data_IF_621043838386
#
_entry.id   IF_621043838386
#
_cell.length_a   1.000
_cell.length_b   1.000
_cell.length_c   1.000
_cell.angle_alpha   90.00
_cell.angle_beta   90.00
_cell.angle_gamma   90.00
#
_symmetry.space_group_name_H-M   'P 1'
#
loop_
_entity.id
_entity.type
_entity.pdbx_description
1 polymer ?
#
# COMPACT_ATOMS: atom_id res chain seq x y z
N UNK A 1 43.90 14.24 -8.76
CA UNK A 1 42.36 13.28 -8.50
C UNK A 1 41.80 14.70 -8.12
N UNK A 2 41.29 15.36 -9.40
CA UNK A 2 40.41 16.28 -9.64
C UNK A 2 39.44 16.45 -10.22
N UNK A 3 38.29 15.69 -10.92
CA UNK A 3 37.03 15.74 -11.73
C UNK A 3 35.83 14.90 -11.36
N UNK A 4 34.64 15.63 -10.38
CA UNK A 4 33.76 15.24 -10.84
C UNK A 4 32.15 16.64 -10.90
N UNK A 5 33.30 18.12 -11.22
CA UNK A 5 32.01 18.98 -11.15
C UNK A 5 31.86 19.34 -12.93
N UNK A 6 32.21 18.93 -13.93
CA UNK A 6 31.74 19.19 -15.56
C UNK A 6 31.09 18.20 -16.08
N UNK A 7 30.57 17.51 -15.77
CA UNK A 7 29.38 16.70 -16.36
C UNK A 7 28.02 17.09 -15.59
N UNK A 8 27.83 17.36 -14.68
CA UNK A 8 26.64 18.34 -14.02
C UNK A 8 26.00 19.52 -14.56
N UNK A 9 27.26 20.41 -14.65
CA UNK A 9 27.08 21.30 -15.41
C UNK A 9 26.63 21.29 -17.06
N UNK A 10 27.57 20.25 -18.20
CA UNK A 10 26.87 20.31 -19.38
C UNK A 10 25.53 19.29 -19.12
N UNK A 11 24.96 18.99 -18.52
CA UNK A 11 23.80 18.57 -18.22
C UNK A 11 22.90 19.67 -18.61
N UNK A 12 23.11 20.36 -17.22
CA UNK A 12 21.93 21.64 -17.19
C UNK A 12 21.87 22.25 -18.19
N UNK A 13 23.06 22.85 -19.21
CA UNK A 13 23.03 23.55 -20.21
C UNK A 13 22.88 22.85 -21.19
N UNK A 14 22.46 21.49 -21.48
CA UNK A 14 21.61 20.83 -22.86
C UNK A 14 20.06 20.84 -22.21
N UNK A 15 19.52 20.53 -20.97
CA UNK A 15 18.62 20.57 -20.80
C UNK A 15 17.72 21.99 -20.85
N UNK A 16 18.31 23.13 -20.53
CA UNK A 16 18.10 24.62 -20.98
C UNK A 16 18.16 24.63 -22.34
N UNK A 17 18.56 24.28 -23.16
CA UNK A 17 18.58 24.51 -24.78
C UNK A 17 17.68 23.57 -25.55
N UNK A 18 17.00 22.51 -24.95
CA UNK A 18 16.19 21.30 -25.12
C UNK A 18 14.54 22.02 -24.38
N UNK A 19 14.77 22.60 -23.73
CA UNK A 19 13.68 23.08 -22.96
C UNK A 19 13.11 24.62 -24.02
N UNK A 20 13.89 25.50 -24.19
CA UNK A 20 13.98 26.95 -25.37
C UNK A 20 13.30 25.71 -26.83
N UNK A 21 13.74 24.64 -27.25
CA UNK A 21 13.25 24.38 -28.48
C UNK A 21 11.71 23.84 -28.48
N UNK A 22 11.46 23.21 -27.23
CA UNK A 22 10.06 22.39 -26.72
C UNK A 22 9.30 24.12 -26.95
N UNK A 23 9.82 24.92 -26.37
CA UNK A 23 9.21 25.50 -26.15
C UNK A 23 8.78 26.70 -27.67
N UNK A 24 9.72 26.82 -28.32
CA UNK A 24 9.37 27.49 -29.99
C UNK A 24 8.72 26.73 -30.68
N UNK A 25 8.79 25.61 -30.49
CA UNK A 25 7.90 24.69 -31.11
C UNK A 25 6.31 25.20 -30.47
N UNK A 26 6.14 24.42 -29.35
CA UNK A 26 4.77 25.26 -29.23
C UNK A 26 4.29 26.52 -29.14
N UNK A 27 5.18 27.36 -28.65
CA UNK A 27 4.88 29.01 -29.54
C UNK A 27 4.39 28.90 -30.63
N UNK A 28 5.54 28.50 -31.67
CA UNK A 28 4.91 28.64 -33.38
C UNK A 28 3.87 28.16 -33.23
N UNK A 29 2.67 26.43 -32.55
CA UNK A 29 1.29 25.96 -32.97
C UNK A 29 0.86 27.08 -32.63
N UNK A 30 1.01 27.87 -30.77
CA UNK A 30 0.16 28.50 -30.20
C UNK A 30 0.12 30.05 -30.84
N UNK A 31 1.34 30.83 -32.00
CA UNK A 31 1.07 31.96 -32.38
C UNK A 31 0.56 32.00 -33.66
N UNK A 32 -0.09 30.68 -34.68
CA UNK A 32 -0.88 30.79 -35.77
C UNK A 32 -1.99 30.81 -35.05
N UNK A 33 -2.83 30.29 -33.89
CA UNK A 33 -4.14 30.49 -33.35
C UNK A 33 -4.15 31.79 -32.52
N UNK A 34 -3.06 32.31 -32.21
CA UNK A 34 -3.30 33.93 -31.44
C UNK A 34 -4.14 35.02 -32.67
N UNK A 35 -3.56 34.80 -33.38
CA UNK A 35 -3.89 35.67 -34.57
C UNK A 35 -5.05 35.26 -35.27
N UNK A 36 -5.22 33.94 -35.79
CA UNK A 36 -6.74 34.10 -35.67
C UNK A 36 -7.82 34.01 -34.83
N UNK A 37 -7.78 34.19 -33.44
CA UNK A 37 -8.84 34.31 -32.37
C UNK A 37 -8.37 35.88 -32.43
N UNK A 38 -7.92 36.63 -32.77
CA UNK A 38 -7.87 38.02 -32.89
C UNK A 38 -8.98 38.34 -33.90
N UNK A 39 -8.49 37.73 -34.99
CA UNK A 39 -9.19 38.18 -36.32
C UNK A 39 -10.98 37.45 -36.56
N UNK A 40 -11.22 36.37 -35.61
CA UNK A 40 -12.09 35.36 -35.94
C UNK A 40 -13.73 36.38 -36.14
N UNK A 41 -13.69 37.66 -36.42
CA UNK A 41 -14.74 38.09 -36.37
C UNK A 41 -14.90 38.56 -38.57
N UNK A 42 -13.61 38.42 -39.17
CA UNK A 42 -13.27 38.35 -40.07
C UNK A 42 -12.85 37.35 -41.43
N UNK A 43 -12.27 36.56 -40.61
CA UNK A 43 -11.96 34.71 -40.99
C UNK A 43 -13.27 34.12 -41.52
N UNK A 44 -14.06 33.55 -42.36
CA UNK A 44 -14.71 32.86 -42.80
C UNK A 44 -13.75 31.98 -42.67
N UNK A 45 -13.62 30.72 -41.31
CA UNK A 45 -13.20 29.42 -41.15
C UNK A 45 -14.48 28.10 -41.80
N UNK A 46 -13.69 27.53 -42.97
CA UNK A 46 -14.35 26.31 -43.36
C UNK A 46 -14.09 25.16 -42.65
N UNK A 47 -14.55 24.39 -41.73
CA UNK A 47 -14.68 23.17 -41.30
C UNK A 47 -13.69 22.08 -41.50
N UNK A 48 -13.46 22.13 -42.83
CA UNK A 48 -12.07 21.69 -43.27
C UNK A 48 -10.50 22.02 -43.15
N UNK A 49 -10.51 23.13 -43.17
CA UNK A 49 -9.19 24.56 -42.83
C UNK A 49 -8.95 23.79 -41.69
N UNK A 50 -9.55 24.30 -40.14
CA UNK A 50 -9.72 24.38 -39.46
C UNK A 50 -9.04 22.69 -38.98
N UNK A 51 -9.86 21.39 -39.56
CA UNK A 51 -9.06 20.21 -39.33
C UNK A 51 -7.76 20.00 -39.97
N UNK A 52 -7.40 20.89 -40.85
CA UNK A 52 -6.22 20.53 -41.87
C UNK A 52 -5.01 21.22 -40.62
N UNK A 53 -5.58 22.39 -40.17
CA UNK A 53 -4.69 22.97 -39.19
C UNK A 53 -4.14 21.88 -38.09
N UNK A 54 -5.12 21.56 -37.35
CA UNK A 54 -5.17 20.67 -36.32
C UNK A 54 -3.91 19.52 -36.52
N UNK A 55 -4.26 19.28 -38.25
CA UNK A 55 -3.28 18.10 -38.53
C UNK A 55 -2.43 18.50 -39.10
N UNK A 56 -1.81 19.62 -39.57
CA UNK A 56 -0.25 19.97 -39.52
C UNK A 56 0.18 20.78 -38.07
N UNK A 57 -0.26 21.01 -36.90
CA UNK A 57 0.20 20.89 -35.46
C UNK A 57 0.37 19.89 -34.98
N UNK A 58 -0.62 18.97 -35.50
CA UNK A 58 0.25 17.03 -34.81
C UNK A 58 1.29 16.75 -35.78
N UNK A 59 1.18 17.23 -36.74
CA UNK A 59 2.39 16.54 -38.08
C UNK A 59 3.37 16.97 -37.50
N UNK A 60 3.95 18.41 -37.02
CA UNK A 60 5.01 19.30 -36.83
C UNK A 60 5.48 18.72 -35.57
N UNK A 61 4.86 18.58 -34.20
CA UNK A 61 5.03 17.69 -32.87
C UNK A 61 5.69 16.17 -33.13
N UNK A 62 4.22 15.85 -34.32
CA UNK A 62 5.49 14.16 -34.44
C UNK A 62 6.23 14.34 -35.08
N UNK A 63 6.95 15.35 -36.08
CA UNK A 63 8.38 14.93 -36.54
C UNK A 63 9.26 15.27 -35.88
N UNK A 64 8.94 16.36 -34.53
CA UNK A 64 10.12 16.76 -33.69
C UNK A 64 10.33 15.43 -32.58
N UNK A 65 9.42 14.58 -32.09
CA UNK A 65 9.25 13.95 -31.69
C UNK A 65 9.91 12.89 -31.94
N UNK A 66 9.89 12.50 -33.28
CA UNK A 66 10.84 11.54 -33.68
C UNK A 66 12.21 11.86 -34.02
N UNK A 67 12.84 12.86 -33.98
CA UNK A 67 13.90 13.39 -34.20
C UNK A 67 14.68 13.30 -32.92
N UNK A 68 14.14 13.46 -31.82
CA UNK A 68 14.41 13.80 -30.09
C UNK A 68 14.27 12.74 -29.44
N UNK A 69 13.11 11.59 -29.27
CA UNK A 69 12.82 10.47 -28.30
C UNK A 69 13.99 10.13 -27.78
N UNK A 70 14.58 9.22 -28.84
CA UNK A 70 15.45 8.44 -28.01
C UNK A 70 16.13 8.63 -27.54
N UNK A 71 17.12 10.29 -27.04
CA UNK A 71 17.97 10.61 -26.58
C UNK A 71 17.22 11.21 -24.90
N UNK A 72 16.22 12.17 -25.43
CA UNK A 72 15.39 12.80 -24.00
C UNK A 72 13.99 12.67 -24.18
N UNK A 73 13.35 11.62 -24.75
CA UNK A 73 11.72 11.70 -24.46
C UNK A 73 11.06 11.80 -23.41
N UNK A 74 11.91 11.53 -21.86
CA UNK A 74 10.78 11.72 -20.71
C UNK A 74 11.03 13.80 -20.56
N UNK A 75 12.11 13.50 -20.49
CA UNK A 75 12.63 15.34 -19.75
C UNK A 75 12.00 16.25 -21.30
N UNK A 76 11.67 16.10 -22.75
CA UNK A 76 10.52 16.79 -23.69
C UNK A 76 9.16 16.66 -23.47
N UNK A 77 8.67 15.71 -22.55
CA UNK A 77 7.16 15.25 -22.03
C UNK A 77 7.29 16.22 -21.15
N UNK A 78 8.17 15.87 -19.85
CA UNK A 78 7.66 16.79 -18.69
C UNK A 78 7.51 18.35 -18.96
N UNK A 79 8.90 18.45 -19.76
CA UNK A 79 8.65 20.37 -19.98
C UNK A 79 7.08 20.84 -20.95
N UNK A 80 6.97 19.57 -21.66
CA UNK A 80 5.95 19.87 -22.56
C UNK A 80 4.54 20.18 -21.84
N UNK A 81 4.28 18.97 -20.79
CA UNK A 81 2.80 18.92 -19.92
C UNK A 81 3.40 20.79 -18.62
N UNK A 82 4.35 20.68 -18.30
CA UNK A 82 4.87 21.73 -17.60
C UNK A 82 4.13 23.35 -18.20
N UNK A 83 4.52 23.23 -19.47
CA UNK A 83 4.76 24.50 -20.23
C UNK A 83 2.61 24.93 -20.10
N UNK A 84 2.58 23.80 -20.92
CA UNK A 84 0.48 23.32 -21.37
C UNK A 84 -0.20 23.49 -19.85
N UNK A 85 0.25 23.53 -18.64
CA UNK A 85 -0.37 23.81 -17.38
C UNK A 85 -0.03 25.15 -16.98
N UNK A 86 1.01 26.17 -17.92
CA UNK A 86 0.86 27.21 -17.39
C UNK A 86 -0.47 28.25 -18.74
N UNK A 87 -0.83 27.90 -19.31
CA UNK A 87 -1.51 28.01 -20.49
C UNK A 87 -2.90 28.46 -19.96
N UNK A 88 -3.50 29.13 -20.85
CA UNK A 88 -5.58 29.40 -20.82
C UNK A 88 -6.07 28.31 -21.53
N UNK A 89 -6.84 28.24 -21.70
CA UNK A 89 -8.03 27.53 -21.52
C UNK A 89 -8.42 26.42 -23.17
N UNK A 90 -8.48 27.21 -24.29
CA UNK A 90 -8.46 26.76 -25.64
C UNK A 90 -7.30 26.70 -26.31
N UNK A 91 -6.07 27.19 -25.86
CA UNK A 91 -4.12 26.27 -26.04
C UNK A 91 -4.31 24.96 -25.25
N UNK A 92 -4.84 24.79 -24.69
CA UNK A 92 -4.56 23.77 -23.59
C UNK A 92 -5.36 22.95 -24.23
N UNK A 93 -6.58 22.82 -24.81
CA UNK A 93 -7.44 21.45 -25.50
C UNK A 93 -6.55 20.78 -27.11
N UNK A 94 -6.28 22.21 -27.50
CA UNK A 94 -5.23 21.57 -28.54
C UNK A 94 -4.09 20.68 -28.37
N UNK A 95 -3.31 20.96 -27.35
CA UNK A 95 -2.37 20.57 -26.40
C UNK A 95 -2.27 19.17 -26.41
N UNK A 96 -3.42 19.04 -25.84
CA UNK A 96 -4.38 17.52 -25.19
C UNK A 96 -4.58 17.01 -26.73
N UNK A 97 -4.87 17.47 -27.47
CA UNK A 97 -5.25 16.62 -28.74
C UNK A 97 -4.20 16.26 -29.48
N UNK A 98 -2.94 16.69 -29.39
CA UNK A 98 -1.87 16.73 -29.77
C UNK A 98 -1.29 15.16 -29.42
N UNK A 99 -1.24 14.98 -27.84
CA UNK A 99 -0.90 14.38 -26.80
C UNK A 99 -1.86 12.84 -26.95
N UNK A 100 -2.88 12.71 -27.63
CA UNK A 100 -3.99 11.89 -27.75
C UNK A 100 -3.76 11.29 -28.96
N UNK A 101 -3.12 12.10 -29.70
CA UNK A 101 -2.79 11.88 -31.25
C UNK A 101 -1.71 10.97 -31.11
N UNK A 102 -0.93 11.28 -30.49
CA UNK A 102 0.88 10.61 -30.42
C UNK A 102 0.49 9.51 -29.93
N UNK A 103 -0.34 8.97 -28.72
CA UNK A 103 -0.65 8.01 -28.21
C UNK A 103 -1.38 7.02 -28.78
N UNK A 104 -2.41 7.53 -29.65
CA UNK A 104 -3.30 6.81 -30.52
C UNK A 104 -2.58 6.31 -31.58
N UNK A 105 -1.57 6.79 -32.52
CA UNK A 105 -0.57 6.57 -33.52
C UNK A 105 0.70 5.03 -32.99
N UNK A 106 0.69 5.69 -31.73
CA UNK A 106 1.97 4.90 -31.05
C UNK A 106 3.65 5.50 -31.19
N UNK A 107 3.38 7.19 -31.08
CA UNK A 107 4.59 7.37 -31.32
C UNK A 107 4.96 7.86 -29.95
N UNK A 108 4.28 7.85 -29.19
CA UNK A 108 4.46 8.09 -27.34
C UNK A 108 4.02 7.22 -26.67
N UNK A 109 4.40 6.24 -25.81
CA UNK A 109 3.81 5.56 -24.65
C UNK A 109 3.14 6.18 -24.00
N UNK A 110 2.24 4.91 -23.82
CA UNK A 110 0.72 5.61 -22.98
C UNK A 110 0.99 5.90 -21.32
N UNK A 111 1.63 4.98 -21.09
CA UNK A 111 2.52 5.02 -19.88
C UNK A 111 3.33 6.03 -19.23
N UNK A 112 4.37 6.95 -19.82
CA UNK A 112 4.97 8.02 -19.84
C UNK A 112 3.89 9.38 -19.97
N UNK A 113 3.05 9.21 -21.06
CA UNK A 113 2.05 10.50 -20.80
C UNK A 113 1.37 10.42 -19.32
N UNK A 114 1.04 9.38 -18.81
CA UNK A 114 0.24 9.34 -17.05
C UNK A 114 1.31 9.67 -16.49
N UNK A 115 2.27 9.10 -16.99
CA UNK A 115 3.52 9.66 -15.14
C UNK A 115 4.08 11.03 -15.16
N UNK A 116 4.33 11.85 -16.70
CA UNK A 116 4.46 13.05 -16.35
C UNK A 116 2.96 13.57 -16.30
N UNK A 117 1.81 13.61 -16.73
CA UNK A 117 0.61 14.08 -15.70
C UNK A 117 0.84 14.28 -14.50
N UNK A 118 0.50 13.17 -14.23
CA UNK A 118 0.44 12.79 -12.39
C UNK A 118 1.49 13.72 -11.80
N UNK A 119 2.69 13.31 -12.26
CA UNK A 119 4.01 13.67 -11.46
C UNK A 119 4.04 14.68 -11.36
N UNK A 120 3.46 15.79 -12.55
CA UNK A 120 3.76 17.39 -12.41
C UNK A 120 3.36 17.99 -11.54
N UNK A 121 3.60 18.67 -10.38
CA UNK A 121 3.20 20.18 -9.58
C UNK A 121 1.74 20.36 -9.56
N UNK A 122 2.29 21.19 -10.83
CA UNK A 122 0.49 22.38 -11.26
C UNK A 122 -0.32 21.41 -11.06
N UNK A 123 -0.26 20.56 -11.28
CA UNK A 123 -1.75 19.40 -11.29
C UNK A 123 -2.41 19.38 -9.99
N UNK A 124 -3.17 20.65 -9.86
CA UNK A 124 -3.91 20.96 -8.97
C UNK A 124 -5.58 21.00 -9.07
N UNK A 125 -6.47 20.61 -8.32
CA UNK A 125 -8.47 20.55 -8.46
C UNK A 125 -8.57 21.96 -8.48
N UNK A 126 -8.01 22.63 -8.34
CA UNK A 126 -8.13 24.06 -8.43
C UNK A 126 -8.32 24.61 -9.92
N UNK A 127 -7.33 23.89 -10.78
CA UNK A 127 -7.47 24.29 -11.89
C UNK A 127 -7.97 23.05 -12.66
N UNK A 128 -9.53 23.87 -13.17
CA UNK A 128 -10.75 22.79 -13.51
C UNK A 128 -10.40 22.33 -14.67
N UNK A 129 -9.63 23.29 -15.89
CA UNK A 129 -9.75 22.55 -17.50
C UNK A 129 -9.05 22.09 -17.52
N UNK A 130 -7.58 22.52 -16.79
CA UNK A 130 -5.93 20.93 -16.84
C UNK A 130 -6.61 20.17 -15.57
N UNK A 131 -7.18 20.08 -15.06
CA UNK A 131 -7.46 18.50 -14.09
C UNK A 131 -8.53 17.90 -14.71
N UNK A 132 -9.67 18.74 -15.41
CA UNK A 132 -10.57 17.82 -16.28
C UNK A 132 -10.14 17.32 -17.61
N UNK A 133 -9.24 17.87 -18.03
CA UNK A 133 -8.78 17.30 -19.36
C UNK A 133 -7.63 16.25 -19.39
N UNK A 134 -6.84 16.35 -18.27
CA UNK A 134 -5.57 15.67 -17.93
C UNK A 134 -6.15 14.09 -17.25
N UNK A 135 -7.36 13.66 -16.53
CA UNK A 135 -8.29 12.97 -16.03
C UNK A 135 -9.01 12.30 -17.03
N UNK A 136 -9.78 12.91 -18.03
CA UNK A 136 -10.33 12.58 -19.58
C UNK A 136 -9.20 11.84 -20.58
N UNK A 137 -7.95 12.78 -20.38
CA UNK A 137 -7.18 11.64 -21.29
C UNK A 137 -6.47 10.75 -20.83
N UNK A 138 -6.54 10.31 -19.43
CA UNK A 138 -6.29 9.39 -18.73
C UNK A 138 -6.93 8.55 -19.16
N UNK A 139 -8.38 8.87 -18.63
CA UNK A 139 -9.08 7.70 -18.89
C UNK A 139 -9.37 6.73 -20.29
N UNK A 140 -9.16 7.67 -21.83
CA UNK A 140 -9.09 7.25 -22.79
C UNK A 140 -7.82 5.91 -23.13
N UNK A 141 -6.58 6.52 -22.40
CA UNK A 141 -5.62 5.93 -22.79
C UNK A 141 -5.28 4.66 -22.18
N UNK A 142 -5.77 4.81 -20.98
CA UNK A 142 -6.01 4.03 -20.07
C UNK A 142 -6.74 2.51 -20.56
N UNK A 143 -7.84 2.57 -20.82
CA UNK A 143 -8.80 1.30 -21.50
C UNK A 143 -7.92 0.74 -22.91
N UNK A 144 -6.90 1.44 -23.52
CA UNK A 144 -6.76 0.73 -24.76
C UNK A 144 -5.30 0.53 -24.89
N UNK A 145 -4.19 1.37 -24.08
CA UNK A 145 -2.65 1.69 -24.66
C UNK A 145 -1.67 0.78 -23.02
N UNK A 146 -2.18 0.90 -22.35
CA UNK A 146 -1.68 0.52 -20.72
C UNK A 146 -1.94 -0.71 -20.69
N UNK A 147 -0.70 -1.78 -19.78
CA UNK A 147 -0.45 -3.24 -19.57
C UNK A 147 -1.30 -3.35 -18.05
N UNK A 148 -0.90 -4.29 -17.71
CA UNK A 148 -1.86 -4.51 -16.52
C UNK A 148 -0.58 -3.65 -14.72
N UNK A 149 0.42 -3.99 -15.67
CA UNK A 149 1.53 -3.61 -14.53
C UNK A 149 1.40 -2.10 -14.03
N UNK A 150 1.32 -1.28 -15.69
CA UNK A 150 1.34 0.27 -15.47
C UNK A 150 -0.11 0.69 -14.98
N UNK A 151 -1.76 0.21 -14.93
CA UNK A 151 -2.19 0.42 -14.31
C UNK A 151 -2.61 -0.09 -13.07
N UNK A 152 -1.65 -1.06 -12.51
CA UNK A 152 -1.44 -0.77 -11.16
C UNK A 152 -0.52 0.19 -10.53
N UNK A 153 0.44 0.41 -11.08
CA UNK A 153 1.64 1.24 -10.99
C UNK A 153 0.56 2.41 -10.82
N UNK A 154 -0.14 3.16 -11.74
CA UNK A 154 -1.16 4.47 -12.00
C UNK A 154 -1.92 4.54 -10.25
N UNK A 155 -2.40 3.38 -10.38
CA UNK A 155 -3.73 3.43 -9.38
C UNK A 155 -3.00 3.16 -8.20
N UNK A 156 -1.57 3.01 -7.63
CA UNK A 156 -1.45 3.68 -6.55
C UNK A 156 -0.58 4.99 -6.48
N UNK A 157 0.18 5.72 -7.97
CA UNK A 157 0.20 7.11 -7.93
C UNK A 157 -0.78 7.81 -7.65
N UNK A 158 -2.68 7.55 -8.35
CA UNK A 158 -3.67 8.05 -8.10
C UNK A 158 -3.99 8.13 -6.71
N UNK A 159 -3.83 7.13 -5.88
CA UNK A 159 -4.23 6.67 -4.42
C UNK A 159 -3.66 7.95 -3.37
N UNK A 160 -2.14 7.93 -3.90
CA UNK A 160 -1.10 8.76 -3.20
C UNK A 160 -1.48 10.17 -3.49
N UNK A 161 -2.00 10.48 -4.87
CA UNK A 161 -2.68 12.06 -5.01
C UNK A 161 -3.61 12.10 -4.38
N UNK A 162 -4.48 11.39 -4.32
CA UNK A 162 -6.01 11.44 -3.19
C UNK A 162 -5.45 12.06 -1.91
N UNK A 163 -4.54 11.04 -1.20
CA UNK A 163 -4.00 11.10 0.27
C UNK A 163 -3.50 12.78 0.15
N UNK A 164 -3.39 13.91 -0.48
CA UNK A 164 -3.00 15.38 -0.74
C UNK A 164 -3.82 16.02 -0.70
N UNK A 165 -4.99 15.82 -1.09
CA UNK A 165 -6.34 16.58 -1.55
C UNK A 165 -6.78 16.92 0.25
N UNK A 166 -7.38 17.70 0.79
CA UNK A 166 -8.10 17.73 1.96
C UNK A 166 -8.94 17.31 2.79
N UNK A 167 -9.17 16.94 3.47
CA UNK A 167 -10.50 16.26 3.86
C UNK A 167 -11.92 17.35 4.13
N UNK A 168 -11.71 18.46 4.16
CA UNK A 168 -12.62 19.70 3.40
C UNK A 168 -12.02 20.42 2.12
N UNK A 169 -13.22 20.37 0.93
CA UNK A 169 -12.87 20.82 0.15
C UNK A 169 -14.50 21.51 0.15
N UNK A 170 -13.95 22.61 -0.65
CA UNK A 170 -15.51 23.39 -1.54
C UNK A 170 -16.41 22.36 -2.02
N UNK A 171 -17.71 22.51 -2.50
CA UNK A 171 -18.79 21.89 -3.38
C UNK A 171 -18.18 22.08 -4.31
N UNK A 172 -17.84 23.39 -4.57
CA UNK A 172 -17.89 23.72 -6.17
C UNK A 172 -16.85 22.73 -6.72
N UNK A 173 -16.05 22.02 -6.41
CA UNK A 173 -14.49 21.12 -6.67
C UNK A 173 -15.24 19.75 -7.21
N UNK A 174 -16.66 19.41 -6.41
CA UNK A 174 -17.20 18.08 -6.49
C UNK A 174 -16.82 17.20 -8.23
N UNK A 175 -17.50 18.49 -9.13
CA UNK A 175 -17.36 17.84 -10.76
C UNK A 175 -15.77 17.29 -10.86
N UNK A 176 -14.63 17.83 -10.27
CA UNK A 176 -13.19 17.34 -10.52
C UNK A 176 -12.98 16.36 -9.87
N UNK A 177 -13.82 16.06 -8.32
CA UNK A 177 -13.26 15.19 -7.43
C UNK A 177 -13.70 13.76 -8.25
N UNK A 178 -14.86 13.99 -9.31
CA UNK A 178 -15.53 13.11 -9.79
C UNK A 178 -15.00 12.51 -10.77
N UNK A 179 -13.83 13.22 -11.33
CA UNK A 179 -13.47 12.83 -12.78
C UNK A 179 -12.22 11.40 -12.34
N UNK A 180 -11.67 12.00 -11.09
CA UNK A 180 -10.51 11.20 -10.38
C UNK A 180 -11.05 9.98 -10.09
N UNK A 181 -12.04 10.07 -9.40
CA UNK A 181 -12.91 8.88 -8.68
C UNK A 181 -13.21 7.70 -10.09
N UNK A 182 -13.71 8.43 -10.92
CA UNK A 182 -14.28 7.80 -12.22
C UNK A 182 -12.95 6.79 -12.62
N UNK A 183 -11.71 7.55 -12.85
CA UNK A 183 -10.56 6.49 -13.30
C UNK A 183 -10.51 5.58 -12.28
N UNK A 184 -10.36 5.72 -11.44
CA UNK A 184 -10.27 4.93 -10.06
C UNK A 184 -10.83 3.66 -10.39
N UNK A 185 -12.33 4.36 -10.37
CA UNK A 185 -13.71 3.15 -11.01
C UNK A 185 -13.36 2.70 -12.31
N UNK A 186 -12.70 3.13 -13.14
CA UNK A 186 -12.44 2.20 -14.17
C UNK A 186 -11.27 1.07 -13.93
N UNK A 187 -10.32 1.09 -13.16
CA UNK A 187 -9.10 0.67 -12.82
C UNK A 187 -9.42 -1.04 -11.93
N UNK A 188 -10.28 -0.40 -10.76
CA UNK A 188 -11.01 -1.64 -9.80
C UNK A 188 -12.06 -2.55 -10.35
N UNK A 189 -12.92 -1.87 -11.75
CA UNK A 189 -13.75 -2.64 -11.88
C UNK A 189 -13.46 -3.63 -12.71
N UNK A 190 -13.99 -4.87 -12.29
CA UNK A 190 -13.60 -6.34 -12.30
C UNK A 190 -13.88 -6.36 -13.94
N UNK A 191 -14.98 -5.97 -14.59
CA UNK A 191 -15.81 -6.20 -16.01
C UNK A 191 -14.68 -5.88 -17.23
N UNK A 192 -13.62 -5.07 -17.02
CA UNK A 192 -12.42 -4.24 -17.68
C UNK A 192 -11.36 -4.56 -18.19
N UNK A 193 -11.27 -5.94 -16.62
CA UNK A 193 -10.17 -6.87 -16.70
C UNK A 193 -8.59 -6.08 -17.02
N UNK A 194 -8.54 -4.86 -16.25
CA UNK A 194 -7.65 -3.73 -16.31
C UNK A 194 -6.15 -4.46 -15.74
N UNK A 195 -6.18 -4.72 -14.78
CA UNK A 195 -5.72 -5.77 -13.80
C UNK A 195 -6.34 -6.63 -13.07
N UNK A 196 -5.22 -7.76 -12.67
CA UNK A 196 -5.90 -9.02 -11.83
C UNK A 196 -6.25 -7.80 -10.33
N UNK A 197 -7.50 -7.94 -9.62
CA UNK A 197 -8.26 -7.90 -8.90
C UNK A 197 -7.41 -7.53 -7.52
N UNK A 198 -6.46 -9.44 -7.50
CA UNK A 198 -5.73 -9.06 -6.42
C UNK A 198 -4.70 -8.47 -5.89
N UNK A 199 -3.90 -7.24 -7.10
CA UNK A 199 -3.03 -6.37 -6.98
C UNK A 199 -3.60 -5.58 -6.71
N UNK A 200 -5.02 -4.95 -7.05
CA UNK A 200 -5.62 -3.76 -6.90
C UNK A 200 -5.77 -3.64 -5.27
N UNK A 201 -6.59 -4.67 -4.80
CA UNK A 201 -6.71 -5.36 -3.20
C UNK A 201 -5.23 -5.12 -2.53
N UNK A 202 -3.84 -5.56 -2.87
CA UNK A 202 -3.04 -5.23 -2.40
C UNK A 202 -2.39 -3.90 -2.42
N UNK A 203 -2.50 -3.07 -3.63
CA UNK A 203 -1.83 -1.44 -3.34
C UNK A 203 -3.01 -0.47 -2.87
N UNK A 204 -4.48 -1.01 -2.51
CA UNK A 204 -4.94 -0.27 -1.33
C UNK A 204 -4.85 -0.62 -0.04
N UNK A 205 -4.57 -1.56 0.38
CA UNK A 205 -4.01 -1.98 1.51
C UNK A 205 -2.83 -1.30 2.12
N UNK A 206 -1.88 -0.96 1.00
CA UNK A 206 -0.58 -0.87 1.22
C UNK A 206 -0.52 0.92 1.59
N UNK A 207 -1.40 1.74 0.90
CA UNK A 207 -1.67 3.20 1.18
C UNK A 207 -2.82 3.45 2.31
N UNK A 208 -3.93 2.15 2.32
CA UNK A 208 -5.68 2.48 3.46
C UNK A 208 -5.17 1.38 4.08
N UNK A 209 -4.40 1.09 5.66
CA UNK A 209 -4.34 -0.12 6.14
C UNK A 209 -6.00 0.07 6.56
N UNK A 210 -6.08 -1.18 7.16
CA UNK A 210 -7.44 -1.68 7.38
C UNK A 210 -8.46 -0.88 8.64
N UNK A 211 -7.04 0.22 9.67
CA UNK A 211 -7.68 0.85 10.62
C UNK A 211 -8.38 2.52 9.88
N UNK A 212 -8.09 2.70 8.61
CA UNK A 212 -8.22 3.69 8.12
C UNK A 212 -9.35 3.66 6.52
N UNK A 213 -9.71 2.70 6.30
CA UNK A 213 -10.52 2.00 5.00
C UNK A 213 -12.25 3.02 5.52
N UNK A 214 -12.58 2.82 6.87
CA UNK A 214 -13.81 3.03 7.24
C UNK A 214 -13.65 4.37 7.33
N UNK A 215 -12.50 5.29 7.93
CA UNK A 215 -12.16 6.20 7.27
C UNK A 215 -11.82 6.72 6.25
N UNK A 216 -11.62 6.22 5.42
CA UNK A 216 -10.94 6.88 3.98
C UNK A 216 -11.40 8.07 3.57
N UNK A 217 -10.63 8.51 2.37
CA UNK A 217 -10.79 9.46 1.66
C UNK A 217 -12.17 10.03 1.06
N UNK A 218 -12.96 10.75 1.75
CA UNK A 218 -14.35 10.99 1.75
C UNK A 218 -14.70 10.85 0.15
N UNK A 219 -14.22 10.96 -0.84
CA UNK A 219 -14.48 10.90 -2.56
C UNK A 219 -14.60 8.80 -2.97
N UNK A 220 -14.22 8.66 -1.80
CA UNK A 220 -13.52 7.13 -2.94
C UNK A 220 -13.54 6.17 -1.67
N UNK A 221 -13.68 6.87 -0.35
CA UNK A 221 -13.80 5.79 0.76
C UNK A 221 -14.84 4.45 0.83
N UNK A 222 -16.03 4.94 0.15
CA UNK A 222 -16.88 3.71 0.70
C UNK A 222 -16.60 2.91 -1.22
N UNK A 223 -16.28 3.34 -2.00
CA UNK A 223 -16.14 2.31 -3.22
C UNK A 223 -14.77 1.18 -3.18
N UNK A 224 -13.51 2.03 -2.60
CA UNK A 224 -12.49 1.10 -2.17
C UNK A 224 -12.74 0.11 -0.80
N UNK A 225 -13.88 0.65 0.23
CA UNK A 225 -13.87 -0.16 1.18
C UNK A 225 -15.20 -1.35 0.62
N UNK A 226 -15.71 -1.11 -0.24
CA UNK A 226 -16.81 -2.23 -1.22
C UNK A 226 -16.11 -2.98 -1.73
N UNK A 227 -14.50 -1.84 -2.45
CA UNK A 227 -13.88 -3.53 -3.22
C UNK A 227 -13.25 -4.24 -2.20
N UNK A 228 -12.50 -3.65 -1.29
CA UNK A 228 -11.70 -4.73 -0.42
C UNK A 228 -12.54 -5.43 0.65
N UNK A 229 -13.82 -4.93 0.97
CA UNK A 229 -14.81 -5.66 1.66
C UNK A 229 -15.19 -7.22 0.90
N UNK A 230 -14.97 -6.85 -0.59
CA UNK A 230 -15.55 -8.17 -1.72
C UNK A 230 -14.29 -9.55 -1.29
N UNK A 231 -13.12 -9.27 -0.75
CA UNK A 231 -12.37 -10.14 -0.68
C UNK A 231 -11.89 -11.07 0.61
N UNK A 232 -12.77 -10.59 1.81
CA UNK A 232 -13.46 -11.21 2.53
C UNK A 232 -13.41 -12.62 2.82
N UNK A 233 -14.07 -13.03 1.82
CA UNK A 233 -13.90 -14.33 1.35
C UNK A 233 -13.22 -15.18 1.06
N UNK A 234 -12.49 -14.56 0.38
CA UNK A 234 -11.08 -14.47 -0.20
C UNK A 234 -10.20 -14.80 1.28
N UNK A 235 -9.99 -13.89 2.05
CA UNK A 235 -8.88 -13.77 3.30
C UNK A 235 -9.75 -15.07 4.66
N UNK A 236 -10.93 -15.63 4.24
CA UNK A 236 -11.63 -16.45 4.84
C UNK A 236 -10.68 -17.99 4.60
N UNK A 237 -10.89 -18.45 2.97
CA UNK A 237 -10.70 -19.49 2.16
C UNK A 237 -8.84 -19.49 2.97
N UNK A 238 -8.11 -18.36 2.76
CA UNK A 238 -6.77 -18.58 3.12
C UNK A 238 -6.31 -18.91 5.38
N UNK A 239 -7.30 -18.86 5.92
CA UNK A 239 -6.91 -18.99 6.77
C UNK A 239 -8.03 -19.86 8.20
N UNK A 240 -7.01 -20.24 8.89
CA UNK A 240 -7.84 -21.14 10.04
C UNK A 240 -8.81 -20.91 10.68
N UNK A 241 -10.41 -21.09 10.49
CA UNK A 241 -11.10 -20.89 11.15
C UNK A 241 -10.76 -21.34 12.73
N UNK A 242 -10.90 -19.90 13.41
CA UNK A 242 -10.80 -20.11 15.10
C UNK A 242 -9.69 -20.21 15.57
N UNK A 243 -8.10 -20.25 14.94
CA UNK A 243 -7.29 -20.54 14.85
C UNK A 243 -6.47 -19.53 16.20
N UNK A 244 -6.74 -18.32 16.87
CA UNK A 244 -6.81 -18.21 17.92
C UNK A 244 -6.92 -18.82 19.33
N UNK A 245 -7.97 -19.26 18.91
CA UNK A 245 -8.26 -20.59 20.38
C UNK A 245 -7.97 -21.68 20.31
N UNK A 246 -7.46 -21.90 18.91
CA UNK A 246 -6.50 -23.48 19.57
C UNK A 246 -5.30 -23.66 19.72
N UNK A 247 -4.95 -24.30 20.46
CA UNK A 247 -4.16 -24.62 21.46
C UNK A 247 -2.83 -25.70 21.15
N UNK A 248 -1.67 -25.68 21.21
CA UNK A 248 -1.16 -26.42 20.82
C UNK A 248 -0.56 -27.61 21.93
N UNK A 249 -0.24 -28.79 21.73
CA UNK A 249 0.26 -29.89 22.72
C UNK A 249 1.42 -29.82 23.13
N UNK A 250 1.65 -29.00 24.17
CA UNK A 250 3.02 -28.78 24.41
C UNK A 250 4.15 -30.00 24.57
N UNK A 251 4.89 -30.47 24.06
CA UNK A 251 6.16 -31.73 24.27
C UNK A 251 6.10 -32.89 23.44
N UNK A 252 4.89 -33.11 22.76
CA UNK A 252 4.85 -34.16 21.60
C UNK A 252 4.94 -33.96 20.38
N UNK A 253 5.57 -32.91 19.58
CA UNK A 253 5.99 -32.98 18.23
C UNK A 253 7.51 -31.81 17.73
N UNK A 254 8.47 -32.80 17.24
CA UNK A 254 9.94 -31.58 16.70
C UNK A 254 9.20 -30.75 15.54
N UNK A 255 7.94 -30.94 15.45
CA UNK A 255 7.37 -30.15 14.23
C UNK A 255 6.24 -29.66 14.51
N UNK A 256 6.53 -28.23 14.96
CA UNK A 256 5.66 -27.48 15.76
C UNK A 256 5.76 -26.42 14.47
N UNK A 257 4.83 -26.90 13.53
CA UNK A 257 4.67 -26.13 12.19
C UNK A 257 4.40 -25.02 12.03
N UNK A 258 4.61 -24.64 10.83
CA UNK A 258 4.21 -23.12 10.70
C UNK A 258 2.59 -22.39 11.20
N UNK A 259 1.93 -22.82 11.70
CA UNK A 259 0.73 -22.75 12.08
C UNK A 259 0.27 -22.08 13.62
N UNK A 260 1.99 -22.29 14.46
CA UNK A 260 1.84 -21.47 15.74
C UNK A 260 2.59 -20.11 15.48
N UNK A 261 3.31 -20.11 14.24
CA UNK A 261 4.53 -19.28 13.85
C UNK A 261 3.92 -17.80 14.56
N UNK A 262 4.28 -16.97 15.18
CA UNK A 262 4.22 -15.74 15.56
C UNK A 262 5.80 -14.54 15.22
N UNK A 263 5.00 -13.17 15.05
CA UNK A 263 5.98 -12.44 14.81
C UNK A 263 6.72 -12.19 15.87
N UNK A 264 8.15 -11.82 16.22
CA UNK A 264 8.41 -11.61 17.33
C UNK A 264 8.73 -10.19 18.05
N UNK A 265 8.22 -9.36 17.19
CA UNK A 265 7.65 -7.98 17.79
C UNK A 265 6.77 -7.49 18.07
N UNK A 266 5.66 -7.91 17.49
CA UNK A 266 4.03 -7.69 17.77
C UNK A 266 3.76 -9.40 18.19
N UNK A 267 3.70 -10.13 17.88
CA UNK A 267 3.13 -11.54 18.60
C UNK A 267 1.71 -11.75 17.74
N UNK A 268 1.88 -11.07 16.79
CA UNK A 268 0.86 -11.55 15.43
C UNK A 268 0.99 -12.59 14.65
N UNK A 269 -0.11 -13.31 14.29
CA UNK A 269 -0.21 -14.36 13.53
C UNK A 269 0.89 -13.70 12.06
N UNK A 270 1.87 -14.57 11.51
CA UNK A 270 2.39 -14.39 10.44
C UNK A 270 1.63 -15.01 9.05
N UNK A 271 1.04 -13.83 8.44
CA UNK A 271 -0.35 -13.93 7.35
C UNK A 271 0.16 -13.56 6.23
N UNK A 272 -0.04 -14.55 4.63
CA UNK A 272 0.24 -14.38 3.73
C UNK A 272 -0.43 -13.35 3.20
N UNK A 273 0.36 -12.00 2.26
CA UNK A 273 -0.49 -11.16 1.81
C UNK A 273 -1.35 -10.03 2.43
N UNK A 274 -1.63 -9.06 1.37
CA UNK A 274 -2.25 -8.07 2.21
C UNK A 274 -3.56 -8.26 1.60
N UNK A 275 -4.53 -9.28 2.53
CA UNK A 275 -6.11 -9.25 2.47
C UNK A 275 -6.97 -8.67 3.61
N UNK A 276 -8.07 -8.45 3.63
CA UNK A 276 -8.58 -8.15 4.76
C UNK A 276 -9.03 -8.93 5.60
N UNK A 277 -7.81 -9.14 6.68
CA UNK A 277 -8.34 -10.43 7.43
C UNK A 277 -8.85 -10.05 8.70
N UNK A 278 -9.76 -10.59 9.22
CA UNK A 278 -10.50 -10.75 10.53
C UNK A 278 -9.71 -9.81 11.83
N UNK A 279 -10.18 -9.05 12.31
CA UNK A 279 -9.37 -8.10 13.59
C UNK A 279 -8.59 -8.94 14.54
N UNK A 280 -9.37 -9.97 14.77
CA UNK A 280 -8.80 -10.92 15.78
C UNK A 280 -7.66 -11.77 15.33
N UNK A 281 -7.59 -11.84 13.95
CA UNK A 281 -6.14 -12.18 13.95
C UNK A 281 -4.99 -11.59 13.83
N UNK A 282 -5.30 -9.98 13.19
CA UNK A 282 -4.41 -9.04 13.36
C UNK A 282 -3.99 -8.66 15.13
N UNK A 283 -4.55 -9.09 15.71
CA UNK A 283 -3.76 -8.54 17.21
C UNK A 283 -3.40 -9.52 17.93
N UNK A 284 -2.42 -9.40 18.61
CA UNK A 284 -1.33 -9.79 19.73
C UNK A 284 -1.71 -10.95 20.22
N UNK A 285 -1.28 -12.45 19.76
CA UNK A 285 -1.59 -13.18 20.35
C UNK A 285 -1.07 -13.70 21.99
N UNK A 286 -1.44 -13.27 22.43
CA UNK A 286 -0.64 -13.19 24.10
C UNK A 286 -1.33 -14.55 24.87
N UNK A 287 -2.66 -14.97 24.58
CA UNK A 287 -3.37 -16.24 25.29
C UNK A 287 -2.95 -17.54 24.58
N UNK A 288 -2.10 -17.49 23.67
CA UNK A 288 -1.34 -18.64 23.40
C UNK A 288 -0.05 -18.71 24.10
N UNK A 289 1.00 -17.66 23.91
CA UNK A 289 2.14 -17.43 24.59
C UNK A 289 1.91 -17.49 25.83
N UNK A 290 0.82 -17.21 26.87
CA UNK A 290 0.94 -17.07 28.08
C UNK A 290 0.50 -19.08 28.47
N UNK A 291 -0.47 -19.84 27.61
CA UNK A 291 -0.66 -20.95 28.06
C UNK A 291 0.72 -21.66 27.58
N UNK A 292 1.81 -21.59 26.39
CA UNK A 292 2.61 -22.37 26.44
C UNK A 292 3.21 -22.16 27.45
N UNK A 293 3.84 -20.97 27.98
CA UNK A 293 4.78 -20.49 29.00
C UNK A 293 4.22 -21.56 30.51
N UNK A 294 3.02 -21.38 30.32
CA UNK A 294 1.99 -22.26 31.81
C UNK A 294 2.70 -23.48 31.87
N UNK A 295 3.02 -24.22 30.40
CA UNK A 295 3.43 -25.50 30.61
C UNK A 295 4.98 -25.84 30.93
N UNK A 296 5.20 -27.16 31.46
CA UNK A 296 6.62 -27.56 31.80
C UNK A 296 7.41 -28.27 30.16
N UNK A 297 8.54 -27.89 30.27
CA UNK A 297 9.22 -28.16 28.78
C UNK A 297 9.03 -27.40 27.99
N UNK A 298 8.28 -26.52 27.82
CA UNK A 298 7.60 -25.38 26.90
C UNK A 298 8.78 -24.99 25.92
N UNK A 299 10.54 -24.76 26.54
CA UNK A 299 11.34 -23.84 26.29
C UNK A 299 11.28 -23.60 24.99
N UNK A 300 11.78 -24.44 23.91
CA UNK A 300 12.02 -25.02 22.43
C UNK A 300 10.84 -24.88 21.81
N UNK A 301 9.41 -25.20 22.05
CA UNK A 301 8.34 -24.97 21.65
C UNK A 301 8.15 -23.18 21.68
N UNK A 302 8.35 -22.62 22.67
CA UNK A 302 8.29 -20.95 22.93
C UNK A 302 8.96 -20.40 21.58
N UNK A 303 10.41 -21.03 21.77
CA UNK A 303 11.50 -20.33 20.82
C UNK A 303 11.10 -20.83 19.48
N UNK A 304 10.29 -21.61 18.68
CA UNK A 304 9.88 -22.21 17.68
C UNK A 304 8.72 -21.41 17.51
N UNK A 305 8.08 -21.07 18.30
CA UNK A 305 6.84 -20.09 18.14
C UNK A 305 6.90 -18.48 17.60
N UNK A 306 8.07 -18.10 19.00
CA UNK A 306 8.47 -16.38 18.22
C UNK A 306 9.73 -16.76 17.69
N UNK A 307 10.11 -17.85 16.92
CA UNK A 307 11.34 -18.05 15.84
C UNK A 307 12.62 -17.30 16.42
N UNK A 308 13.04 -17.33 17.79
CA UNK A 308 13.92 -16.87 18.57
C UNK A 308 14.93 -17.82 17.90
N UNK A 309 15.86 -17.23 16.93
CA UNK A 309 17.21 -18.31 16.94
C UNK A 309 18.17 -18.26 18.23
N UNK A 310 18.59 -18.82 18.92
CA UNK A 310 19.83 -19.36 19.64
C UNK A 310 21.42 -18.52 19.19
N UNK A 311 21.02 -18.56 17.59
CA UNK A 311 22.73 -18.20 17.74
C UNK A 311 22.55 -15.93 17.76
N UNK A 312 21.69 -15.41 18.19
CA UNK A 312 21.75 -14.39 18.04
C UNK A 312 21.26 -13.91 19.42
N UNK A 313 21.71 -12.71 20.05
CA UNK A 313 20.64 -12.42 21.02
C UNK A 313 20.36 -11.45 20.50
N UNK A 314 18.57 -11.72 20.50
CA UNK A 314 17.26 -11.02 20.35
C UNK A 314 16.67 -10.85 21.48
N UNK A 315 16.64 -9.34 21.71
CA UNK A 315 15.71 -9.12 23.09
C UNK A 315 14.52 -8.91 22.36
N UNK A 316 13.57 -9.60 22.78
CA UNK A 316 12.13 -9.55 22.73
C UNK A 316 11.26 -9.28 24.25
N UNK A 317 11.18 -7.18 23.80
CA UNK A 317 10.45 -6.66 24.56
C UNK A 317 9.46 -7.29 25.25
N UNK A 318 8.32 -7.87 24.29
CA UNK A 318 7.01 -8.08 24.16
C UNK A 318 6.86 -9.83 25.48
N UNK A 319 7.48 -10.78 24.20
CA UNK A 319 8.02 -11.70 25.40
C UNK A 319 8.50 -11.54 26.94
N UNK A 320 9.52 -10.81 27.32
CA UNK A 320 9.40 -10.11 28.75
C UNK A 320 8.30 -9.32 29.23
N UNK A 321 7.53 -8.47 28.66
CA UNK A 321 6.35 -8.01 29.03
C UNK A 321 5.71 -9.21 29.81
N UNK A 322 5.33 -10.38 28.76
CA UNK A 322 4.60 -11.24 29.32
C UNK A 322 4.91 -12.18 30.37
N UNK A 323 6.52 -12.21 30.70
CA UNK A 323 7.08 -13.01 31.47
C UNK A 323 6.35 -12.00 32.71
N UNK A 324 6.51 -11.34 33.07
CA UNK A 324 7.01 -10.18 33.95
C UNK A 324 5.09 -9.96 34.19
N UNK A 325 4.21 -10.17 33.68
CA UNK A 325 2.89 -10.60 33.89
C UNK A 325 2.18 -11.72 34.35
N UNK A 326 2.93 -12.89 33.82
CA UNK A 326 2.64 -14.57 34.63
C UNK A 326 3.27 -14.30 35.91
N UNK A 327 4.21 -13.52 36.19
CA UNK A 327 4.61 -13.69 37.58
C UNK A 327 4.31 -12.29 38.51
N UNK A 328 3.40 -11.66 37.81
CA UNK A 328 2.39 -10.99 38.55
C UNK A 328 1.21 -11.66 38.73
N UNK A 329 0.62 -12.57 37.74
CA UNK A 329 -0.76 -13.57 38.44
C UNK A 329 -0.37 -14.57 39.18
N UNK A 330 1.16 -14.69 39.23
CA UNK A 330 1.29 -16.11 40.33
C UNK A 330 1.21 -15.44 41.94
N UNK A 331 1.92 -13.80 41.66
CA UNK A 331 2.00 -13.02 43.19
C UNK A 331 0.63 -13.48 43.53
N UNK A 332 -0.30 -12.73 42.42
CA UNK A 332 -1.85 -12.92 43.01
C UNK A 332 -2.34 -13.94 43.55
N UNK A 333 -2.28 -14.74 42.72
CA UNK A 333 -2.36 -16.19 43.15
C UNK A 333 -2.01 -16.80 44.89
N UNK A 334 -0.69 -16.19 44.91
CA UNK A 334 -0.24 -16.46 46.24
C UNK A 334 -0.58 -16.04 47.55
N UNK A 335 -1.05 -15.05 47.24
CA UNK A 335 -1.97 -14.10 48.16
C UNK A 335 -3.59 -14.64 48.57
N UNK A 336 -3.98 -14.85 47.49
CA UNK A 336 -5.37 -15.81 47.58
C UNK A 336 -5.08 -16.79 48.26
N UNK A 337 -4.11 -17.40 48.31
CA UNK A 337 -3.78 -19.09 48.72
C UNK A 337 -3.97 -19.19 50.17
N UNK A 338 -3.02 -17.52 50.57
CA UNK A 338 -3.16 -17.26 52.45
C UNK A 338 -4.02 -16.74 52.99
N UNK A 339 -4.78 -16.99 52.12
CA UNK A 339 -6.04 -15.88 52.88
C UNK A 339 -7.12 -17.29 52.99
N UNK A 340 -7.18 -18.53 52.28
CA UNK A 340 -7.91 -19.47 52.47
C UNK A 340 -7.65 -20.12 54.12
N UNK A 341 -8.46 -20.75 54.24
CA UNK A 341 -8.72 -21.09 56.08
C UNK A 341 -7.93 -22.86 55.66
N UNK A 342 -6.79 -22.70 56.26
CA UNK A 342 -6.04 -24.05 55.98
C UNK A 342 -6.86 -25.11 56.97
N UNK A 343 -7.58 -25.81 56.39
CA UNK A 343 -8.30 -26.96 56.83
C UNK A 343 -7.40 -28.15 57.36
N UNK A 344 -7.27 -28.18 58.25
CA UNK A 344 -6.17 -28.73 59.43
C UNK A 344 -7.35 -29.95 58.81
N UNK A 345 -6.32 -31.12 58.72
CA UNK A 345 -6.51 -32.89 59.19
C UNK A 345 -5.94 -33.38 58.27
N UNK A 346 -4.78 -34.30 58.14
CA UNK A 346 -4.30 -35.15 56.98
C UNK A 346 -3.04 -35.54 57.55
N UNK A 347 -2.78 -36.56 58.15
CA UNK A 347 -1.56 -37.44 58.86
C UNK A 347 -0.45 -37.91 57.52
N UNK A 348 0.91 -38.20 58.17
CA UNK A 348 1.67 -38.76 57.46
C UNK A 348 1.44 -40.01 57.15
N UNK A 349 1.53 -40.11 55.69
CA UNK A 349 2.05 -41.30 54.79
C UNK A 349 3.16 -41.47 53.92
N UNK A 350 4.04 -42.62 54.53
CA UNK A 350 5.12 -43.58 53.95
C UNK A 350 4.82 -44.00 52.81
N UNK A 351 5.71 -44.28 51.78
CA UNK A 351 5.30 -44.40 50.32
C UNK A 351 5.92 -46.46 50.45
N UNK A 352 4.67 -46.67 49.58
CA UNK A 352 4.12 -48.21 49.21
C UNK A 352 3.28 -47.67 48.02
N UNK A 353 3.72 -48.82 47.25
CA UNK A 353 3.13 -49.54 45.91
C UNK A 353 2.32 -48.63 45.19
N UNK A 354 2.46 -48.21 43.63
CA UNK A 354 1.13 -48.67 42.44
C UNK A 354 -0.41 -48.67 43.41
N UNK A 355 -0.43 -47.48 42.45
CA UNK A 355 -2.15 -47.26 42.14
C UNK A 355 -2.54 -45.85 41.73
N UNK A 356 -2.77 -45.84 40.67
CA UNK A 356 -2.91 -44.69 39.90
C UNK A 356 -4.21 -44.41 40.32
N UNK A 357 -5.52 -43.23 40.61
CA UNK A 357 -6.80 -42.26 40.10
C UNK A 357 -6.04 -40.78 40.00
N UNK A 358 -6.07 -41.01 39.00
CA UNK A 358 -6.38 -39.50 38.14
C UNK A 358 -6.96 -38.72 38.96
N UNK A 359 -6.48 -38.06 40.24
CA UNK A 359 -7.36 -36.52 40.80
C UNK A 359 -6.46 -35.61 40.48
N UNK A 360 -7.51 -34.29 39.79
CA UNK A 360 -7.05 -33.38 39.39
C UNK A 360 -6.69 -32.05 40.31
N UNK A 361 -5.93 -32.29 41.28
CA UNK A 361 -4.97 -32.17 42.34
C UNK A 361 -3.29 -31.69 42.49
N UNK A 362 -3.21 -32.81 41.12
CA UNK A 362 -1.38 -32.47 40.49
C UNK A 362 -1.01 -31.43 39.75
N UNK A 363 -2.17 -30.60 38.95
CA UNK A 363 -1.46 -29.60 38.40
C UNK A 363 -1.48 -28.31 39.11
N UNK A 364 -1.99 -27.96 40.82
CA UNK A 364 -1.66 -27.30 41.49
C UNK A 364 -0.39 -26.35 41.56
N UNK A 365 0.22 -27.46 42.26
CA UNK A 365 2.08 -27.51 42.55
C UNK A 365 2.46 -27.19 41.55
N UNK A 366 2.57 -27.43 40.47
CA UNK A 366 3.51 -27.22 39.20
C UNK A 366 3.50 -26.07 38.48
N UNK A 367 3.17 -25.11 39.01
CA UNK A 367 2.95 -23.74 38.21
C UNK A 367 4.20 -22.83 38.69
N UNK A 368 4.32 -22.42 39.96
CA UNK A 368 5.10 -22.33 40.58
C UNK A 368 7.03 -22.76 40.71
N UNK A 369 6.88 -24.49 40.30
CA UNK A 369 8.00 -24.63 40.49
C UNK A 369 8.64 -25.49 38.81
N UNK A 370 7.05 -25.08 38.10
CA UNK A 370 8.11 -25.17 36.43
C UNK A 370 8.07 -23.40 36.25
N UNK A 371 8.14 -22.68 37.05
CA UNK A 371 8.42 -20.88 36.80
C UNK A 371 9.77 -21.26 37.42
N UNK A 372 10.18 -22.06 38.79
CA UNK A 372 11.31 -22.07 39.28
C UNK A 372 12.52 -22.80 38.48
N UNK A 373 11.88 -23.52 37.68
CA UNK A 373 12.61 -24.70 36.74
C UNK A 373 13.43 -23.91 35.33
N UNK A 374 12.37 -22.83 34.80
CA UNK A 374 12.43 -21.88 33.93
C UNK A 374 13.50 -20.75 34.20
N UNK A 375 13.62 -20.08 35.62
CA UNK A 375 14.58 -19.62 35.90
C UNK A 375 15.72 -20.11 36.45
N UNK A 376 15.77 -21.50 37.22
CA UNK A 376 16.84 -21.84 37.25
C UNK A 376 18.08 -22.58 36.16
N UNK A 377 17.14 -22.89 34.80
CA UNK A 377 17.30 -23.05 33.85
C UNK A 377 18.30 -22.10 32.74
N UNK A 378 17.22 -20.34 33.16
CA UNK A 378 17.93 -19.50 32.10
C UNK A 378 19.13 -18.95 33.14
N UNK A 379 19.34 -18.96 34.14
CA UNK A 379 20.58 -18.64 34.75
C UNK A 379 21.87 -19.70 34.50
N UNK A 380 21.65 -20.55 34.39
CA UNK A 380 22.81 -21.92 34.09
C UNK A 380 23.31 -21.71 33.22
N UNK A 381 23.88 -20.51 32.48
CA UNK A 381 25.45 -20.78 31.51
C UNK A 381 26.50 -21.16 32.62
#
# INVERSE_FOLDING_TARGET
MEQPLTTANMSLSAAAALEKKVQSILNDVLSVTAIEEAFTGFLVHSEEEEQNKKKLCRDMFCQFWKAHAQQSGETILNIYVTHMFQLHSQKISLLFDILSYCVEKGYIQAKMVCDALLSNPNLDYKSKEVWRRSFQLIYGIIIKHIDYKGCRDLLKVLLEKIQLIPASVNIAYKNEMTQIKQVIALILDRQNFLLPAYFAVTEIQVIFPDSNLETGHWIVGEMLGAYVESFRAVARMVLITGRPHLLPIIGHSNTSGHAWKLDPHTLTFVLKGNLPFDKDQMKPQFELIRYALKQPYSRDTVCNIISLNKQQKQRSAVLEGQLAELVMVAMERSEEDMTAPADRYGTPYTPSGNTCPVSSSSLHSSSLSTFQTWLNYSTRR
#
